data_IF_546178324870
#
_entry.id   IF_546178324870
#
_cell.length_a   1.000
_cell.length_b   1.000
_cell.length_c   1.000
_cell.angle_alpha   90.00
_cell.angle_beta   90.00
_cell.angle_gamma   90.00
#
_symmetry.space_group_name_H-M   'P 1'
#
loop_
_entity.id
_entity.type
_entity.pdbx_description
1 polymer ?
#
# COMPACT_ATOMS: atom_id res chain seq x y z
N UNK A 1 -5.84 -5.41 0.10
CA UNK A 1 -4.64 -5.46 -0.98
C UNK A 1 -3.69 -6.06 0.20
N UNK A 2 -3.07 -7.17 -0.02
CA UNK A 2 -1.58 -7.39 1.13
C UNK A 2 -0.31 -6.13 0.46
N UNK A 3 0.52 -5.98 1.87
CA UNK A 3 1.42 -5.15 2.24
C UNK A 3 2.51 -5.48 2.40
N UNK A 4 3.88 -5.85 2.01
CA UNK A 4 4.88 -6.16 2.49
C UNK A 4 6.20 -4.84 2.72
N UNK A 5 6.69 -4.92 3.45
CA UNK A 5 7.87 -3.53 3.93
C UNK A 5 9.31 -4.24 2.86
N UNK A 6 9.53 -4.00 2.28
CA UNK A 6 10.70 -4.50 1.67
C UNK A 6 11.78 -4.29 2.46
N UNK A 7 12.14 -2.43 2.13
CA UNK A 7 13.24 -2.37 3.26
C UNK A 7 12.98 -1.10 4.36
N UNK A 8 13.56 -0.48 5.06
CA UNK A 8 13.59 -0.13 6.16
C UNK A 8 15.10 1.14 6.20
N UNK A 9 15.34 2.02 5.47
CA UNK A 9 16.52 2.64 5.44
C UNK A 9 17.00 4.09 6.14
N UNK A 10 18.26 4.27 7.30
CA UNK A 10 17.97 5.73 7.30
C UNK A 10 18.41 6.96 6.43
N UNK A 11 18.19 7.60 6.57
CA UNK A 11 17.74 8.99 5.42
C UNK A 11 18.40 10.50 6.62
N UNK A 12 19.30 11.29 5.87
CA UNK A 12 19.58 11.89 6.74
C UNK A 12 18.76 13.15 7.91
N UNK A 13 17.33 12.90 7.88
CA UNK A 13 15.95 13.39 8.55
C UNK A 13 15.43 12.38 8.95
N UNK A 14 15.66 10.83 8.74
CA UNK A 14 14.76 9.76 9.18
C UNK A 14 14.76 8.35 8.57
N UNK A 15 13.83 8.25 7.97
CA UNK A 15 13.77 6.82 7.75
C UNK A 15 13.19 6.88 5.64
N UNK A 16 13.96 6.37 4.94
CA UNK A 16 12.86 5.66 3.63
C UNK A 16 12.57 4.68 3.94
N UNK A 17 10.92 3.86 3.70
CA UNK A 17 10.26 2.37 3.94
C UNK A 17 10.07 2.62 2.41
N UNK A 18 10.54 1.08 1.73
CA UNK A 18 10.10 0.37 0.48
C UNK A 18 9.21 -0.71 0.82
N UNK A 19 8.28 -0.13 0.12
CA UNK A 19 6.62 -0.49 0.30
C UNK A 19 6.46 -1.70 -1.04
N UNK A 20 5.99 -2.61 -0.89
CA UNK A 20 5.39 -3.61 -1.56
C UNK A 20 3.63 -3.56 -1.77
N UNK A 21 3.03 -3.69 -2.57
CA UNK A 21 1.56 -3.54 -2.61
C UNK A 21 0.87 -4.31 -4.01
N UNK A 22 0.28 -5.19 -3.45
CA UNK A 22 -0.15 -6.73 -4.18
C UNK A 22 -1.68 -6.12 -4.79
N UNK A 23 -1.36 -5.22 -5.82
CA UNK A 23 -2.23 -4.30 -6.48
C UNK A 23 -3.25 -5.54 -7.17
N UNK A 24 -2.86 -6.88 -7.51
CA UNK A 24 -3.92 -7.96 -8.20
C UNK A 24 -5.32 -8.31 -7.16
N UNK A 25 -5.04 -8.06 -5.78
CA UNK A 25 -6.13 -8.36 -4.95
C UNK A 25 -6.99 -7.15 -4.77
N UNK A 26 -6.93 -6.56 -5.31
CA UNK A 26 -8.02 -5.28 -5.05
C UNK A 26 -8.63 -4.93 -6.46
N UNK A 27 -9.87 -4.58 -6.55
CA UNK A 27 -10.52 -4.36 -7.45
C UNK A 27 -11.75 -2.73 -7.47
N UNK A 28 -11.51 -2.52 -9.08
CA UNK A 28 -12.24 -1.59 -9.14
C UNK A 28 -13.82 -1.62 -10.15
N UNK A 29 -14.50 -0.63 -10.31
CA UNK A 29 -15.61 -0.98 -11.69
C UNK A 29 -15.17 -0.97 -12.46
N UNK A 30 -15.10 -1.34 -13.79
CA UNK A 30 -14.69 -1.42 -15.04
C UNK A 30 -14.95 -0.25 -16.12
N UNK A 31 -14.53 0.29 -16.69
CA UNK A 31 -14.58 1.35 -17.62
C UNK A 31 -15.46 0.73 -19.15
N UNK A 32 -15.39 -0.21 -19.54
CA UNK A 32 -15.95 -0.93 -20.60
C UNK A 32 -17.10 -2.04 -20.13
N UNK A 33 -17.28 -2.80 -18.68
CA UNK A 33 -17.98 -4.12 -18.53
C UNK A 33 -19.19 -3.78 -17.87
N UNK A 34 -20.51 -3.48 -17.69
CA UNK A 34 -20.95 -3.08 -16.77
C UNK A 34 -21.26 -3.44 -15.61
N UNK A 35 -21.67 -3.43 -14.61
CA UNK A 35 -21.53 -3.99 -13.57
C UNK A 35 -20.57 -5.27 -13.11
N UNK A 36 -19.39 -5.31 -13.54
CA UNK A 36 -18.31 -5.83 -13.38
C UNK A 36 -17.21 -4.91 -12.87
N UNK A 37 -16.68 -5.55 -12.23
CA UNK A 37 -15.01 -4.89 -11.64
C UNK A 37 -13.67 -5.46 -12.44
N UNK A 38 -12.54 -4.92 -12.02
CA UNK A 38 -11.32 -5.08 -12.87
C UNK A 38 -10.22 -5.09 -11.77
N UNK A 39 -9.16 -5.64 -11.28
CA UNK A 39 -8.34 -5.63 -10.66
C UNK A 39 -7.62 -4.16 -10.97
N UNK A 40 -6.96 -3.63 -9.82
CA UNK A 40 -6.50 -2.23 -9.68
C UNK A 40 -4.87 -2.60 -10.58
N UNK A 41 -4.32 -3.81 -10.56
CA UNK A 41 -3.30 -4.31 -11.78
C UNK A 41 -3.66 -4.44 -12.72
N UNK A 42 -4.98 -4.43 -13.77
CA UNK A 42 -5.18 -4.36 -14.54
C UNK A 42 -5.93 -3.57 -15.88
N UNK A 43 -5.63 -3.50 -16.99
CA UNK A 43 -6.25 -2.32 -17.98
C UNK A 43 -7.80 -2.07 -17.41
N UNK A 44 -8.32 -1.51 -17.38
CA UNK A 44 -9.83 -1.24 -16.49
C UNK A 44 -10.78 -1.54 -17.60
N UNK A 45 -10.37 -1.27 -19.62
CA UNK A 45 -11.30 -1.59 -20.29
C UNK A 45 -10.81 -3.04 -21.33
N UNK A 46 -9.57 -3.24 -20.89
CA UNK A 46 -9.57 -5.14 -21.60
C UNK A 46 -9.65 -6.16 -20.24
N UNK A 47 -9.42 -5.34 -19.25
CA UNK A 47 -9.06 -6.74 -18.26
C UNK A 47 -7.68 -7.31 -18.07
N UNK A 48 -6.81 -7.21 -19.22
CA UNK A 48 -5.22 -7.43 -19.33
C UNK A 48 -4.48 -6.59 -18.04
N UNK A 49 -3.84 -7.74 -17.88
CA UNK A 49 -2.04 -6.96 -17.66
C UNK A 49 -1.39 -6.16 -18.52
N UNK A 50 -0.65 -5.03 -18.80
CA UNK A 50 0.28 -4.92 -19.59
C UNK A 50 1.54 -6.00 -19.60
N UNK A 51 2.13 -5.62 -18.03
CA UNK A 51 3.54 -6.57 -17.73
C UNK A 51 2.90 -7.79 -16.16
N UNK A 52 3.23 -8.73 -16.73
CA UNK A 52 3.26 -9.89 -15.51
C UNK A 52 3.23 -9.02 -14.33
N UNK A 53 4.52 -8.18 -13.88
CA UNK A 53 4.92 -7.80 -12.63
C UNK A 53 3.83 -6.16 -12.34
N UNK A 54 3.28 -6.07 -13.32
CA UNK A 54 1.77 -4.56 -12.92
C UNK A 54 1.28 -5.50 -11.59
N UNK A 55 1.01 -6.51 -11.39
CA UNK A 55 0.20 -6.89 -10.46
C UNK A 55 0.71 -6.42 -8.60
N UNK A 56 1.97 -6.14 -8.59
CA UNK A 56 2.30 -5.21 -7.43
C UNK A 56 2.82 -3.75 -8.05
N UNK A 57 2.92 -3.14 -6.61
CA UNK A 57 3.40 -1.72 -6.83
C UNK A 57 4.62 -1.57 -5.64
N UNK A 58 5.17 -0.71 -6.09
CA UNK A 58 6.50 -0.55 -5.25
C UNK A 58 6.28 1.09 -4.98
N UNK A 59 6.40 1.25 -3.57
CA UNK A 59 6.17 2.55 -3.37
C UNK A 59 7.95 2.97 -2.24
N UNK A 60 7.84 4.41 -2.25
CA UNK A 60 8.81 4.74 -1.50
C UNK A 60 7.81 5.59 -0.09
N UNK A 61 8.30 5.91 0.66
CA UNK A 61 7.50 6.30 1.81
C UNK A 61 8.67 7.09 2.38
N UNK A 62 8.51 8.30 2.81
CA UNK A 62 9.74 8.71 3.98
C UNK A 62 8.66 9.53 5.02
N UNK A 63 10.08 9.08 6.23
CA UNK A 63 9.09 9.55 7.43
C UNK A 63 10.21 9.80 8.65
N UNK A 64 10.08 10.93 9.21
CA UNK A 64 10.57 11.51 10.09
C UNK A 64 10.07 11.86 12.02
N UNK A 65 10.87 12.02 12.49
CA UNK A 65 10.61 12.26 13.89
C UNK A 65 10.84 13.70 14.38
N UNK A 66 11.30 14.88 13.49
CA UNK A 66 11.65 16.41 14.09
C UNK A 66 10.51 17.36 13.12
N UNK A 67 9.11 16.70 12.63
CA UNK A 67 8.30 17.40 12.12
C UNK A 67 7.44 18.42 12.71
N UNK A 68 7.52 19.65 12.56
CA UNK A 68 6.99 20.46 13.36
C UNK A 68 5.07 20.06 13.65
N UNK A 69 4.55 19.58 12.84
CA UNK A 69 3.27 18.98 13.01
C UNK A 69 3.33 17.82 14.52
N UNK A 70 4.47 17.50 14.16
CA UNK A 70 4.40 15.96 15.92
C UNK A 70 4.02 16.98 16.90
N UNK A 71 3.02 16.33 17.71
CA UNK A 71 2.56 17.16 19.39
C UNK A 71 3.78 16.84 20.14
N UNK A 72 3.86 18.00 20.67
CA UNK A 72 5.04 18.13 22.14
C UNK A 72 4.43 17.07 22.86
N UNK A 73 5.39 16.05 23.10
CA UNK A 73 5.36 15.42 24.17
C UNK A 73 4.51 13.92 23.43
N UNK A 74 4.79 13.97 22.22
CA UNK A 74 4.12 12.64 21.30
C UNK A 74 5.46 11.39 21.75
N UNK A 75 4.68 10.66 22.22
CA UNK A 75 5.30 8.76 22.20
C UNK A 75 5.54 7.74 21.43
N UNK A 76 6.49 7.30 20.87
CA UNK A 76 6.05 6.11 20.27
C UNK A 76 4.70 5.35 20.56
N UNK A 77 4.40 4.68 19.51
CA UNK A 77 3.25 3.75 19.47
C UNK A 77 3.59 2.50 20.06
N UNK A 78 3.69 2.02 21.36
CA UNK A 78 4.36 0.47 21.66
C UNK A 78 2.69 -0.31 21.87
N UNK A 79 1.84 0.45 21.99
CA UNK A 79 0.54 -0.57 22.05
C UNK A 79 0.27 -1.32 20.72
N UNK A 80 -0.03 -2.70 20.71
CA UNK A 80 -1.07 -3.24 19.46
C UNK A 80 -2.05 -2.24 18.87
N UNK A 81 -1.79 -2.03 17.56
CA UNK A 81 -2.77 -1.39 16.99
C UNK A 81 -3.85 -2.50 16.56
N UNK A 82 -4.74 -2.73 17.21
CA UNK A 82 -5.94 -4.01 17.28
C UNK A 82 -7.16 -3.36 17.62
N UNK A 83 -8.26 -3.57 17.00
CA UNK A 83 -9.50 -2.90 17.78
C UNK A 83 -10.99 -3.29 16.56
N UNK A 84 -12.19 -2.64 17.05
CA UNK A 84 -12.96 -3.01 16.13
C UNK A 84 -13.42 -1.66 15.15
N UNK A 85 -12.42 -0.87 15.28
CA UNK A 85 -12.95 0.85 14.46
C UNK A 85 -12.17 0.36 12.81
N UNK A 86 -13.60 1.10 11.88
CA UNK A 86 -13.32 0.82 10.37
C UNK A 86 -11.70 1.38 9.74
N UNK A 87 -11.41 2.27 10.83
CA UNK A 87 -10.48 3.39 10.62
C UNK A 87 -9.70 4.41 11.85
N UNK A 88 -8.07 4.77 11.58
CA UNK A 88 -7.81 5.47 12.92
C UNK A 88 -8.72 6.29 13.32
N UNK A 89 -9.00 6.84 14.42
CA UNK A 89 -10.07 7.68 15.02
C UNK A 89 -8.98 8.89 15.76
N UNK A 90 -7.51 8.48 15.79
CA UNK A 90 -6.42 9.22 16.39
C UNK A 90 -5.10 8.89 16.14
N UNK A 91 -4.15 9.38 16.43
CA UNK A 91 -3.14 9.20 15.73
C UNK A 91 -2.31 7.82 16.14
N UNK A 92 -1.67 7.43 14.80
CA UNK A 92 -1.45 5.76 14.79
C UNK A 92 0.21 5.94 14.73
N UNK A 93 0.61 7.49 14.58
CA UNK A 93 2.43 7.00 13.98
C UNK A 93 3.00 7.63 15.38
N UNK A 94 2.19 8.06 16.22
CA UNK A 94 2.87 8.89 17.23
C UNK A 94 4.10 9.58 16.96
N UNK A 95 5.43 9.75 17.23
CA UNK A 95 6.34 10.31 17.10
C UNK A 95 6.84 10.40 15.90
N UNK A 96 6.15 10.01 14.53
CA UNK A 96 6.46 9.55 13.25
C UNK A 96 5.68 11.00 12.85
N UNK A 97 6.05 11.13 11.45
CA UNK A 97 5.65 12.03 10.60
C UNK A 97 5.93 11.57 8.78
N UNK A 98 4.85 11.43 7.95
CA UNK A 98 5.09 11.03 6.74
C UNK A 98 5.47 12.10 5.79
N UNK A 99 6.62 12.54 5.36
CA UNK A 99 7.28 13.49 4.71
C UNK A 99 7.43 13.78 3.29
N UNK A 100 6.99 12.96 2.54
CA UNK A 100 7.52 12.10 1.35
C UNK A 100 6.79 10.82 0.66
N UNK A 101 6.34 10.18 0.02
CA UNK A 101 5.89 9.49 -0.61
C UNK A 101 5.80 9.28 -2.45
N UNK A 102 5.99 8.20 -2.89
CA UNK A 102 6.67 8.08 -4.34
C UNK A 102 4.71 8.05 -5.27
N UNK A 103 3.87 7.70 -4.29
CA UNK A 103 2.32 7.80 -4.79
C UNK A 103 1.06 8.56 -3.91
N UNK A 104 0.15 9.23 -4.23
CA UNK A 104 -0.49 10.22 -3.52
C UNK A 104 -0.86 9.23 -2.35
N UNK A 105 -1.19 7.81 -2.15
CA UNK A 105 -2.01 6.71 -1.28
C UNK A 105 -1.14 7.40 0.54
N UNK A 106 0.09 7.60 0.75
CA UNK A 106 0.86 7.33 1.05
C UNK A 106 1.07 8.75 2.09
N UNK A 107 1.03 9.67 1.52
CA UNK A 107 1.60 11.31 1.95
C UNK A 107 1.73 12.45 0.66
N UNK A 108 2.02 13.45 1.13
CA UNK A 108 2.66 14.24 0.13
C UNK A 108 3.24 13.53 -0.99
N UNK A 109 3.12 13.71 -2.12
CA UNK A 109 3.77 13.45 -3.14
C UNK A 109 5.27 14.06 -3.24
N UNK A 110 6.25 13.51 -3.56
CA UNK A 110 7.44 14.40 -3.22
C UNK A 110 7.55 14.88 -5.09
N UNK A 111 8.01 16.20 -4.86
CA UNK A 111 7.93 17.34 -6.41
C UNK A 111 9.13 16.55 -6.97
N UNK A 112 10.16 15.72 -6.80
CA UNK A 112 11.16 15.49 -7.39
C UNK A 112 10.70 14.04 -7.96
N UNK A 113 11.14 13.30 -9.14
CA UNK A 113 10.18 12.08 -9.74
C UNK A 113 10.20 10.88 -9.54
N UNK A 114 9.27 10.42 -8.69
CA UNK A 114 9.39 9.08 -7.97
C UNK A 114 9.63 7.99 -9.05
N UNK A 115 9.53 7.87 -10.54
CA UNK A 115 9.52 6.96 -10.98
C UNK A 115 10.28 6.66 -12.03
N UNK A 116 11.57 7.03 -10.84
CA UNK A 116 12.98 6.43 -11.59
C UNK A 116 13.93 5.79 -10.69
N UNK A 117 13.27 5.23 -9.33
CA UNK A 117 13.95 4.27 -8.29
C UNK A 117 12.99 2.81 -8.53
N UNK A 118 12.54 2.94 -9.17
CA UNK A 118 11.75 1.16 -9.17
C UNK A 118 12.33 0.36 -10.26
N UNK A 119 13.42 -0.49 -9.62
CA UNK A 119 13.97 -1.21 -11.31
C UNK A 119 12.75 -2.28 -10.98
N UNK A 120 13.28 -3.19 -12.12
CA UNK A 120 12.54 -4.30 -12.52
C UNK A 120 12.27 -5.68 -11.36
N UNK A 121 13.89 -5.27 -10.48
CA UNK A 121 14.17 -6.17 -9.47
C UNK A 121 13.66 -6.03 -8.27
N UNK A 122 13.46 -4.63 -8.03
CA UNK A 122 12.83 -4.64 -6.71
C UNK A 122 10.89 -5.44 -6.89
N UNK A 123 11.02 -4.97 -8.36
CA UNK A 123 9.20 -5.58 -8.63
C UNK A 123 8.99 -7.11 -8.28
N UNK A 124 10.26 -7.61 -8.95
CA UNK A 124 10.09 -9.36 -9.01
C UNK A 124 9.74 -9.65 -7.05
N UNK A 125 11.21 -9.01 -6.92
CA UNK A 125 11.39 -8.64 -4.95
C UNK A 125 9.86 -9.05 -4.23
N UNK A 126 9.30 -8.03 -4.70
CA UNK A 126 8.11 -7.83 -4.22
C UNK A 126 6.90 -8.56 -4.91
N UNK A 127 6.75 -9.04 -6.45
CA UNK A 127 5.91 -9.94 -6.31
C UNK A 127 6.11 -10.77 -5.86
N UNK A 128 7.15 -11.99 -5.27
CA UNK A 128 7.69 -12.96 -4.61
C UNK A 128 7.43 -12.84 -3.04
N UNK A 129 7.25 -12.04 -2.41
CA UNK A 129 7.18 -11.59 -0.82
C UNK A 129 5.69 -11.70 -0.62
N UNK A 130 4.95 -10.94 -1.88
CA UNK A 130 3.28 -11.23 -1.35
C UNK A 130 2.98 -12.92 -1.24
N UNK A 131 1.66 -12.74 -0.28
CA UNK A 131 1.17 -14.26 0.14
C UNK A 131 1.02 -15.06 -1.41
N UNK A 132 0.70 -14.19 -2.14
CA UNK A 132 0.11 -15.78 -3.34
C UNK A 132 1.17 -15.62 -4.28
N UNK A 133 1.23 -16.84 -4.75
CA UNK A 133 2.23 -17.22 -5.96
C UNK A 133 2.29 -16.30 -7.31
N UNK A 134 2.97 -16.22 -7.94
CA UNK A 134 3.27 -14.84 -9.20
C UNK A 134 2.62 -15.21 -10.29
N UNK A 135 1.58 -16.68 -10.28
CA UNK A 135 1.17 -17.22 -11.09
C UNK A 135 -0.76 -17.07 -10.63
N UNK A 136 -0.82 -16.94 -9.36
CA UNK A 136 -1.92 -16.85 -8.59
C UNK A 136 -2.46 -15.67 -8.85
N UNK A 137 -1.33 -14.14 -8.41
CA UNK A 137 -1.34 -13.21 -8.41
C UNK A 137 -1.72 -12.63 -9.88
N UNK A 138 -1.04 -13.19 -11.09
CA UNK A 138 -1.68 -12.82 -12.31
C UNK A 138 -3.50 -13.30 -12.71
N UNK A 139 -3.53 -14.81 -12.10
CA UNK A 139 -5.01 -15.27 -12.16
C UNK A 139 -5.99 -14.13 -11.26
N UNK A 140 -5.50 -13.71 -10.52
CA UNK A 140 -6.44 -12.52 -9.38
C UNK A 140 -6.44 -11.79 -10.40
N UNK A 141 -5.29 -11.40 -10.74
CA UNK A 141 -5.49 -9.39 -11.94
C UNK A 141 -6.06 -9.57 -12.75
N UNK A 142 -6.26 -10.68 -13.74
CA UNK A 142 -6.62 -10.71 -14.74
C UNK A 142 -8.40 -10.92 -15.51
N UNK A 143 -8.91 -10.68 -16.41
CA UNK A 143 -10.52 -10.26 -16.30
C UNK A 143 -11.21 -9.47 -15.53
N UNK A 144 -12.64 -9.30 -16.11
CA UNK A 144 -13.90 -9.19 -15.23
C UNK A 144 -14.48 -9.94 -14.52
N UNK A 145 -14.73 -9.20 -13.00
CA UNK A 145 -14.73 -9.73 -12.38
C UNK A 145 -16.29 -9.54 -11.31
N UNK A 146 -17.45 -10.42 -11.33
CA UNK A 146 -18.79 -10.28 -10.79
C UNK A 146 -18.94 -10.01 -9.27
N UNK A 147 -17.86 -10.35 -8.42
CA UNK A 147 -17.31 -9.96 -7.30
C UNK A 147 -15.86 -9.51 -6.85
N UNK A 148 -15.82 -8.58 -5.80
CA UNK A 148 -14.56 -8.71 -5.64
C UNK A 148 -14.08 -9.81 -4.87
N UNK A 149 -12.55 -10.05 -5.24
CA UNK A 149 -11.71 -11.43 -4.57
C UNK A 149 -12.09 -10.95 -2.55
N UNK A 150 -12.43 -12.36 -2.44
CA UNK A 150 -13.09 -12.55 -0.64
C UNK A 150 -11.87 -11.68 0.39
N UNK A 151 -11.90 -10.48 0.49
CA UNK A 151 -11.28 -10.12 1.83
C UNK A 151 -11.75 -11.04 2.61
N UNK A 152 -10.37 -11.45 3.81
CA UNK A 152 -10.82 -12.24 4.75
C UNK A 152 -11.47 -11.52 5.90
N UNK A 153 -11.21 -11.80 7.61
CA UNK A 153 -11.84 -10.88 8.34
C UNK A 153 -11.04 -9.63 8.15
N UNK A 154 -11.74 -8.26 8.55
CA UNK A 154 -10.81 -6.99 8.65
C UNK A 154 -9.44 -7.45 9.93
N UNK A 155 -8.56 -7.57 9.66
CA UNK A 155 -7.44 -7.77 10.33
C UNK A 155 -7.29 -6.58 10.84
N UNK A 156 -7.47 -7.03 12.56
CA UNK A 156 -8.45 -6.21 13.07
C UNK A 156 -8.35 -4.99 12.80
N UNK A 157 -8.97 -4.20 12.96
CA UNK A 157 -9.77 -2.45 12.70
C UNK A 157 -8.84 -1.88 13.74
N UNK A 158 -8.97 -0.53 13.51
CA UNK A 158 -8.06 0.42 14.57
C UNK A 158 -8.42 0.51 16.13
N UNK A 159 -7.96 0.94 17.06
CA UNK A 159 -8.50 0.82 18.44
C UNK A 159 -8.94 2.34 17.99
N UNK A 160 -10.31 1.70 19.15
CA UNK A 160 -11.26 3.16 19.62
C UNK A 160 -10.26 4.10 20.31
N UNK A 161 -10.31 5.26 19.95
CA UNK A 161 -9.98 6.33 21.07
C UNK A 161 -9.82 6.03 22.39
N UNK A 162 -8.11 6.78 22.70
CA UNK A 162 -7.83 6.59 24.05
C UNK A 162 -8.81 6.75 24.74
N UNK A 163 -9.42 6.28 25.92
CA UNK A 163 -10.18 6.66 26.83
C UNK A 163 -9.31 7.74 27.48
#
# INVERSE_FOLDING_TARGET
MPVHIQSVEPIDNGLRVTVCEGQYAAVLPSDSAPNQMVSLAANKVTGELRDPLDTVLVNRIELTQNHPRIPAGASDVDTLQEGPAPAPVGDVFGHWFITGASSSLWGPVDADPPDFFVTPDMRRQCQEAMPDSPEKQIEMATGFKDTPPPHGKPIPGWPLAPQ
#
